data_IF_778782966077
#
_entry.id   IF_778782966077
#
_cell.length_a   1.000
_cell.length_b   1.000
_cell.length_c   1.000
_cell.angle_alpha   90.00
_cell.angle_beta   90.00
_cell.angle_gamma   90.00
#
_symmetry.space_group_name_H-M   'P 1'
#
loop_
_entity.id
_entity.type
_entity.pdbx_description
1 polymer ?
#
# COMPACT_ATOMS: atom_id res chain seq x y z
N UNK A 1 2.29 11.62 8.10
CA UNK A 1 1.79 11.18 6.75
C UNK A 1 2.46 11.05 5.37
N UNK A 2 2.55 9.72 4.97
CA UNK A 2 3.28 9.41 4.04
C UNK A 2 2.22 8.59 2.76
N UNK A 3 2.31 9.10 1.48
CA UNK A 3 1.94 8.42 0.48
C UNK A 3 2.25 7.52 -0.51
N UNK A 4 2.04 6.30 -0.75
CA UNK A 4 2.18 4.81 -0.95
C UNK A 4 2.20 4.78 -2.61
N UNK A 5 2.71 4.54 -3.31
CA UNK A 5 2.32 3.92 -4.94
C UNK A 5 2.69 2.78 -4.98
N UNK A 6 1.82 1.69 -5.19
CA UNK A 6 2.29 -0.17 -4.93
C UNK A 6 1.92 0.02 -6.42
N UNK A 7 3.40 -0.64 -7.61
CA UNK A 7 2.79 -1.11 -9.03
C UNK A 7 3.02 -2.50 -9.10
N UNK A 8 1.77 -3.21 -9.29
CA UNK A 8 1.54 -4.77 -9.50
C UNK A 8 0.55 -5.18 -8.46
N UNK A 9 0.21 -6.42 -9.06
CA UNK A 9 -1.26 -6.70 -8.40
C UNK A 9 -1.10 -7.96 -8.31
N UNK A 10 0.44 -8.52 -8.20
CA UNK A 10 0.60 -9.91 -7.76
C UNK A 10 0.45 -10.42 -6.03
N UNK A 11 1.27 -11.30 -5.88
CA UNK A 11 0.68 -11.67 -4.03
C UNK A 11 1.67 -10.75 -3.00
N UNK A 12 2.80 -10.14 -3.61
CA UNK A 12 3.65 -9.38 -2.63
C UNK A 12 2.92 -8.31 -2.98
N UNK A 13 2.36 -7.79 -3.83
CA UNK A 13 1.46 -6.43 -3.71
C UNK A 13 -0.03 -6.30 -2.62
N UNK A 14 -0.75 -7.42 -2.70
CA UNK A 14 -1.36 -7.79 -1.83
C UNK A 14 -1.39 -7.99 0.20
N UNK A 15 0.37 -8.37 -0.09
CA UNK A 15 0.60 -8.47 1.45
C UNK A 15 1.32 -7.14 1.48
N UNK A 16 2.04 -5.73 0.94
CA UNK A 16 2.56 -4.63 1.00
C UNK A 16 0.93 -3.45 1.44
N UNK A 17 0.69 -3.70 0.87
CA UNK A 17 -0.77 -3.12 0.64
C UNK A 17 -1.41 -3.64 2.41
N UNK A 18 -1.76 -4.81 2.71
CA UNK A 18 -2.21 -4.71 3.74
C UNK A 18 -1.64 -4.69 5.25
N UNK A 19 -0.22 -4.86 5.09
CA UNK A 19 0.90 -4.23 6.23
C UNK A 19 0.69 -2.22 5.91
N UNK A 20 0.48 -1.73 5.06
CA UNK A 20 0.00 -0.32 5.02
C UNK A 20 -1.13 0.10 5.56
N UNK A 21 -1.81 -0.72 5.45
CA UNK A 21 -3.90 -0.58 5.93
C UNK A 21 -3.36 -0.63 7.26
N UNK A 22 -2.80 -1.69 7.75
CA UNK A 22 -2.36 -2.33 9.72
C UNK A 22 -1.51 -0.51 9.81
N UNK A 23 -0.58 0.08 9.25
CA UNK A 23 -0.31 1.16 9.78
C UNK A 23 -0.78 2.50 8.98
N UNK A 24 -2.23 2.98 9.28
CA UNK A 24 -3.21 3.58 8.51
C UNK A 24 -2.14 5.46 9.46
N UNK A 25 -2.15 5.71 10.41
CA UNK A 25 -1.51 6.83 10.96
C UNK A 25 0.25 7.00 9.87
N UNK A 26 0.69 6.22 9.66
CA UNK A 26 1.64 6.82 8.78
C UNK A 26 1.65 6.62 7.16
N UNK A 27 0.52 5.38 6.95
CA UNK A 27 0.31 5.33 5.50
C UNK A 27 -1.08 6.03 5.30
N UNK A 28 -1.26 7.46 4.84
CA UNK A 28 -2.68 7.48 4.99
C UNK A 28 -3.20 7.77 3.29
N UNK A 29 -2.45 7.53 2.52
CA UNK A 29 -3.11 7.67 1.28
C UNK A 29 -2.35 6.21 0.10
N UNK A 30 -2.82 5.65 -0.44
CA UNK A 30 -2.28 4.19 -1.55
C UNK A 30 -3.16 4.75 -2.82
N UNK A 31 -1.85 4.54 -3.57
CA UNK A 31 -2.72 4.45 -4.91
C UNK A 31 -1.88 3.21 -5.39
N UNK A 32 -2.48 2.42 -6.34
CA UNK A 32 -2.40 0.80 -6.67
C UNK A 32 -2.33 1.10 -8.67
N UNK A 33 -1.30 1.14 -9.16
CA UNK A 33 -1.22 0.60 -10.34
C UNK A 33 -1.04 -0.52 -10.81
N UNK A 34 -1.26 -0.74 -12.03
CA UNK A 34 -0.73 -2.19 -12.78
C UNK A 34 0.01 -2.15 -13.96
#
# INVERSE_FOLDING_TARGET
MSKVLVIGCGGVASVAIQKCCQNSEVFTELCIAS
#
